data_IF_461203193965
#
_entry.id   IF_461203193965
#
_cell.length_a   1.000
_cell.length_b   1.000
_cell.length_c   1.000
_cell.angle_alpha   90.00
_cell.angle_beta   90.00
_cell.angle_gamma   90.00
#
_symmetry.space_group_name_H-M   'P 1'
#
loop_
_entity.id
_entity.type
_entity.pdbx_description
1 polymer ?
#
# COMPACT_ATOMS: atom_id res chain seq x y z
N UNK A 1 7.54 -55.10 -42.94
CA UNK A 1 6.59 -55.31 -41.78
C UNK A 1 5.52 -54.79 -41.40
N UNK A 2 4.22 -55.53 -41.27
CA UNK A 2 2.86 -55.31 -40.36
C UNK A 2 2.69 -54.40 -40.89
N UNK A 3 1.26 -53.28 -41.33
CA UNK A 3 0.32 -54.53 -41.75
C UNK A 3 -0.99 -54.19 -40.35
N UNK A 4 -2.51 -54.03 -40.62
CA UNK A 4 -3.34 -54.35 -40.37
C UNK A 4 -4.06 -53.16 -39.37
N UNK A 5 -5.09 -52.35 -39.32
CA UNK A 5 -6.66 -52.90 -39.75
C UNK A 5 -7.91 -52.90 -39.22
N UNK A 6 -8.93 -52.78 -39.99
CA UNK A 6 -9.95 -52.28 -39.54
C UNK A 6 -11.25 -52.57 -38.43
N UNK A 7 -12.48 -51.79 -38.02
CA UNK A 7 -13.48 -52.40 -37.13
C UNK A 7 -13.53 -51.31 -36.08
N UNK A 8 -14.45 -50.78 -35.57
CA UNK A 8 -16.28 -50.89 -35.84
C UNK A 8 -16.43 -51.57 -34.58
N UNK A 9 -17.57 -50.91 -33.89
CA UNK A 9 -18.53 -51.61 -33.55
C UNK A 9 -19.39 -51.08 -32.10
N UNK A 10 -20.75 -50.08 -31.80
CA UNK A 10 -21.34 -50.03 -30.89
C UNK A 10 -21.53 -50.72 -29.94
N UNK A 11 -21.68 -50.59 -28.41
CA UNK A 11 -22.70 -51.33 -27.60
C UNK A 11 -23.24 -50.30 -27.34
N UNK A 12 -23.84 -50.15 -26.41
CA UNK A 12 -25.19 -49.63 -25.85
C UNK A 12 -25.29 -50.38 -24.49
N UNK A 13 -25.43 -50.08 -22.77
CA UNK A 13 -24.91 -50.63 -21.91
C UNK A 13 -26.09 -49.58 -21.10
N UNK A 14 -27.19 -49.90 -21.10
CA UNK A 14 -27.90 -49.15 -19.74
C UNK A 14 -28.88 -50.53 -18.38
N UNK A 15 -28.89 -49.89 -17.36
CA UNK A 15 -28.56 -50.50 -16.23
C UNK A 15 -27.60 -50.29 -14.99
N UNK A 16 -27.81 -50.52 -13.65
CA UNK A 16 -29.38 -49.94 -13.25
C UNK A 16 -29.59 -49.10 -12.04
N UNK A 17 -30.38 -48.48 -11.52
CA UNK A 17 -30.39 -47.63 -10.29
C UNK A 17 -30.19 -48.83 -9.11
N UNK A 18 -29.24 -48.30 -8.48
CA UNK A 18 -29.68 -49.05 -7.19
C UNK A 18 -29.45 -47.30 -5.94
N UNK A 19 -30.26 -47.40 -5.18
CA UNK A 19 -30.45 -46.37 -3.99
C UNK A 19 -30.52 -47.23 -2.78
N UNK A 20 -29.81 -46.48 -1.62
CA UNK A 20 -29.62 -46.74 0.08
C UNK A 20 -28.92 -45.34 0.12
N UNK A 21 -29.84 -44.38 0.83
CA UNK A 21 -30.62 -44.79 2.20
C UNK A 21 -29.78 -43.73 3.29
N UNK A 22 -29.97 -42.52 3.62
CA UNK A 22 -29.44 -41.75 4.38
C UNK A 22 -28.45 -41.95 5.42
N UNK A 23 -27.78 -41.68 5.82
CA UNK A 23 -26.43 -41.97 6.88
C UNK A 23 -26.18 -40.68 7.22
N UNK A 24 -26.41 -40.02 8.03
CA UNK A 24 -26.24 -38.19 9.15
C UNK A 24 -24.52 -38.43 9.04
N UNK A 25 -23.67 -37.60 8.33
CA UNK A 25 -22.37 -37.33 8.15
C UNK A 25 -22.44 -36.32 8.72
N UNK A 26 -22.61 -35.91 10.39
CA UNK A 26 -21.99 -34.75 10.63
C UNK A 26 -20.74 -34.30 10.23
N UNK A 27 -21.11 -33.37 9.33
CA UNK A 27 -19.69 -32.13 8.76
C UNK A 27 -19.94 -31.17 10.05
N UNK A 28 -18.79 -31.04 10.99
CA UNK A 28 -18.71 -30.04 11.33
C UNK A 28 -17.96 -29.27 10.08
N UNK A 29 -18.60 -28.59 9.16
CA UNK A 29 -17.92 -27.27 8.46
C UNK A 29 -17.79 -26.43 9.56
N UNK A 30 -16.75 -26.33 9.89
CA UNK A 30 -15.79 -25.09 10.38
C UNK A 30 -15.59 -23.85 9.25
N UNK A 31 -16.50 -24.14 8.45
CA UNK A 31 -16.57 -22.74 7.48
C UNK A 31 -16.36 -21.11 8.52
N UNK A 32 -14.91 -21.19 8.60
CA UNK A 32 -14.43 -19.91 8.69
C UNK A 32 -14.82 -18.95 8.13
N UNK A 33 -16.24 -18.67 8.32
CA UNK A 33 -16.36 -16.83 7.61
C UNK A 33 -15.71 -15.95 8.31
N UNK A 34 -14.11 -15.97 8.12
CA UNK A 34 -13.53 -14.80 8.17
C UNK A 34 -14.34 -13.87 7.36
N UNK A 35 -15.51 -12.73 8.04
CA UNK A 35 -15.98 -11.70 8.05
C UNK A 35 -15.08 -10.64 7.97
N UNK A 36 -14.70 -10.25 6.90
CA UNK A 36 -13.70 -8.96 7.14
C UNK A 36 -13.67 -8.54 8.64
N UNK A 37 -13.14 -8.14 9.61
CA UNK A 37 -12.98 -7.42 10.61
C UNK A 37 -12.66 -5.71 10.23
N UNK A 38 -14.16 -4.96 9.96
CA UNK A 38 -14.36 -3.83 9.92
C UNK A 38 -13.14 -2.88 10.72
N UNK A 39 -11.94 -2.48 10.56
CA UNK A 39 -11.30 -1.64 10.86
C UNK A 39 -11.61 -0.37 11.81
N UNK A 40 -11.49 -0.79 13.39
CA UNK A 40 -12.19 0.59 13.88
C UNK A 40 -11.20 1.55 13.37
N UNK A 41 -11.53 2.75 12.53
CA UNK A 41 -10.76 3.92 12.55
C UNK A 41 -11.70 5.33 12.91
N UNK A 42 -10.76 6.12 13.35
CA UNK A 42 -11.49 7.42 13.56
C UNK A 42 -11.15 7.84 12.11
N UNK A 43 -13.21 9.26 11.86
CA UNK A 43 -12.95 9.78 10.69
C UNK A 43 -11.97 11.06 11.03
N UNK A 44 -11.74 12.20 9.43
CA UNK A 44 -11.09 12.91 9.45
C UNK A 44 -11.50 14.34 10.11
N UNK A 45 -13.19 14.61 10.71
CA UNK A 45 -13.41 15.24 11.66
C UNK A 45 -12.53 15.20 12.92
N UNK A 46 -12.19 14.02 13.31
CA UNK A 46 -12.12 13.63 14.89
C UNK A 46 -10.96 13.79 14.61
N UNK A 47 -9.78 13.54 13.33
CA UNK A 47 -8.39 13.40 13.68
C UNK A 47 -8.09 15.16 13.36
N UNK A 48 -8.64 15.64 12.69
CA UNK A 48 -8.69 17.36 12.75
C UNK A 48 -9.18 17.93 14.35
N UNK A 49 -9.53 17.16 14.88
CA UNK A 49 -10.35 17.50 16.25
C UNK A 49 -8.75 17.83 17.06
N UNK A 50 -8.42 16.09 17.00
CA UNK A 50 -7.19 15.96 17.90
C UNK A 50 -5.23 16.46 17.44
N UNK A 51 -5.62 16.97 15.84
CA UNK A 51 -4.40 18.17 15.34
C UNK A 51 -4.83 18.93 16.22
N UNK A 52 -5.77 19.88 16.47
CA UNK A 52 -6.15 21.09 16.82
C UNK A 52 -5.71 21.42 18.45
N UNK A 53 -6.13 20.40 19.03
CA UNK A 53 -6.33 20.38 20.40
C UNK A 53 -4.39 20.05 21.11
N UNK A 54 -4.13 18.98 20.32
CA UNK A 54 -2.85 18.26 20.77
C UNK A 54 -1.70 18.74 20.17
N UNK A 55 -2.10 19.26 18.88
CA UNK A 55 -0.97 19.82 18.23
C UNK A 55 -0.62 21.76 18.05
N UNK A 56 -1.71 22.11 17.76
CA UNK A 56 -1.75 23.57 17.08
C UNK A 56 -1.84 24.10 18.66
N UNK A 57 -3.11 24.33 19.02
CA UNK A 57 -3.29 25.13 20.09
C UNK A 57 -2.34 25.17 21.34
N UNK A 58 -1.40 24.56 21.41
CA UNK A 58 -0.05 24.29 22.67
C UNK A 58 0.64 25.68 21.59
N UNK A 59 0.49 25.78 20.79
CA UNK A 59 1.85 26.53 19.37
C UNK A 59 1.00 27.74 19.57
N UNK A 60 -0.16 28.15 19.64
CA UNK A 60 -1.15 29.64 19.43
C UNK A 60 -1.89 29.54 18.12
N UNK A 61 -2.00 27.79 17.97
CA UNK A 61 -1.98 27.89 16.29
C UNK A 61 -3.95 26.88 16.21
N UNK A 62 -4.30 27.18 14.92
CA UNK A 62 -5.21 26.23 14.76
C UNK A 62 -5.74 26.05 13.02
N UNK A 63 -5.81 24.94 12.47
CA UNK A 63 -6.31 24.18 11.65
C UNK A 63 -7.16 25.59 10.68
N UNK A 64 -8.05 26.07 11.33
CA UNK A 64 -9.13 27.43 10.91
C UNK A 64 -8.78 28.29 10.55
N UNK A 65 -7.84 28.92 11.55
CA UNK A 65 -7.38 30.57 11.77
C UNK A 65 -6.41 30.34 10.53
N UNK A 66 -5.34 29.66 10.66
CA UNK A 66 -3.87 29.70 10.42
C UNK A 66 -3.50 29.16 8.88
N UNK A 67 -4.85 28.36 8.45
CA UNK A 67 -5.16 27.64 7.34
C UNK A 67 -3.68 26.13 6.98
N UNK A 68 -3.53 25.74 7.99
CA UNK A 68 -2.19 25.34 8.40
C UNK A 68 -2.72 23.46 7.16
N UNK A 69 -1.75 22.89 6.70
CA UNK A 69 -2.32 21.82 5.67
C UNK A 69 -1.58 21.10 6.33
N UNK A 70 -1.85 19.61 5.70
CA UNK A 70 -0.96 18.42 6.19
C UNK A 70 -2.29 17.29 5.48
N UNK A 71 -1.70 15.71 5.42
CA UNK A 71 -1.73 14.51 5.30
C UNK A 71 -2.08 13.94 5.88
N UNK A 72 -3.16 12.83 5.90
CA UNK A 72 -3.52 11.82 7.07
C UNK A 72 -3.30 10.33 6.16
N UNK A 73 -3.04 9.37 7.11
CA UNK A 73 -3.51 7.92 6.55
C UNK A 73 -3.75 7.27 7.89
N UNK A 74 -4.33 6.02 7.71
CA UNK A 74 -4.81 4.82 9.08
C UNK A 74 -4.70 3.70 8.60
N UNK A 75 -3.72 2.88 9.43
CA UNK A 75 -3.71 1.94 9.31
C UNK A 75 -3.33 0.59 10.91
N UNK A 76 -4.05 -0.36 10.85
CA UNK A 76 -4.01 -0.96 12.29
C UNK A 76 -2.42 -1.25 11.83
N UNK A 77 -1.41 -0.94 12.86
CA UNK A 77 0.19 -0.98 12.36
C UNK A 77 0.11 -2.26 13.86
N UNK A 78 -0.72 -2.25 14.36
CA UNK A 78 -0.06 -3.64 15.32
C UNK A 78 -0.91 -4.68 15.65
N UNK A 79 -1.61 -4.93 14.65
CA UNK A 79 -2.79 -5.69 14.15
C UNK A 79 -4.16 -6.28 15.32
N UNK A 80 -4.53 -5.02 16.34
CA UNK A 80 -5.26 -4.65 17.01
C UNK A 80 -6.78 -4.95 16.43
N UNK A 81 -7.25 -4.76 15.82
CA UNK A 81 -8.43 -4.36 15.01
C UNK A 81 -8.48 -2.82 14.95
N UNK A 82 -7.70 -1.97 15.47
CA UNK A 82 -8.04 -0.70 15.99
C UNK A 82 -7.09 -0.26 15.08
N UNK A 83 -6.82 1.22 14.18
CA UNK A 83 -6.18 1.99 13.51
C UNK A 83 -5.38 3.03 14.15
N UNK A 84 -4.17 3.05 13.81
CA UNK A 84 -3.44 4.12 14.30
C UNK A 84 -3.36 4.88 13.03
N UNK A 85 -3.35 6.35 13.18
CA UNK A 85 -3.18 7.85 12.18
C UNK A 85 -2.01 8.43 12.69
N UNK A 86 -1.79 8.38 11.08
CA UNK A 86 -0.41 9.40 10.71
C UNK A 86 -0.65 10.52 10.37
N UNK A 87 -0.27 11.80 10.65
CA UNK A 87 -0.88 13.11 10.63
C UNK A 87 0.71 13.46 9.99
N UNK A 88 0.97 14.24 8.67
CA UNK A 88 1.98 14.73 8.05
C UNK A 88 1.74 16.24 7.79
N UNK A 89 2.43 16.77 8.56
CA UNK A 89 2.31 18.74 8.22
C UNK A 89 3.05 18.69 6.71
N UNK A 90 2.94 19.79 5.76
CA UNK A 90 3.21 20.08 4.89
C UNK A 90 2.88 22.23 5.32
N UNK A 91 2.92 22.72 6.30
CA UNK A 91 3.28 24.07 6.36
C UNK A 91 4.80 24.54 7.15
N UNK A 92 5.51 25.58 6.48
CA UNK A 92 6.44 25.85 6.59
C UNK A 92 7.33 25.86 8.45
N UNK A 93 5.56 26.13 8.98
CA UNK A 93 5.83 26.28 10.36
C UNK A 93 6.77 24.83 11.10
N UNK A 94 6.36 23.60 10.20
CA UNK A 94 6.31 22.62 10.86
C UNK A 94 7.31 21.51 9.76
N UNK A 95 7.77 22.20 8.49
CA UNK A 95 8.80 21.76 7.84
C UNK A 95 10.22 22.49 7.61
N UNK A 96 11.08 21.55 7.31
CA UNK A 96 12.09 22.20 7.28
C UNK A 96 12.59 21.37 5.82
N UNK A 97 14.16 21.63 5.24
CA UNK A 97 15.07 21.07 4.42
C UNK A 97 15.03 18.94 4.64
N UNK A 98 15.29 19.10 5.66
CA UNK A 98 15.33 17.40 6.24
C UNK A 98 13.93 16.89 5.77
N UNK A 99 12.81 17.51 5.39
CA UNK A 99 11.56 16.86 6.00
C UNK A 99 10.37 17.84 6.96
N UNK A 100 8.85 17.34 6.83
CA UNK A 100 8.45 17.67 7.78
C UNK A 100 7.89 16.87 9.58
N UNK A 101 7.54 17.55 9.99
CA UNK A 101 6.94 17.13 11.33
C UNK A 101 5.89 16.08 11.02
N UNK A 102 5.98 15.15 11.28
CA UNK A 102 5.05 13.88 11.62
C UNK A 102 4.41 13.26 12.92
N UNK A 103 3.24 13.35 13.48
CA UNK A 103 2.44 12.60 14.75
C UNK A 103 2.19 11.64 14.26
N UNK A 104 1.90 10.26 15.15
CA UNK A 104 1.39 9.47 14.77
C UNK A 104 0.10 9.42 16.39
N UNK A 105 -1.05 9.28 15.97
CA UNK A 105 -2.19 8.56 17.09
C UNK A 105 -2.47 7.25 17.23
N UNK A 106 -3.02 7.38 18.27
CA UNK A 106 -4.17 5.99 18.28
C UNK A 106 -5.51 6.38 18.15
N UNK A 107 -6.46 5.22 17.74
CA UNK A 107 -7.58 5.82 17.75
C UNK A 107 -8.77 6.86 18.95
N UNK A 108 -7.74 6.77 19.81
CA UNK A 108 -8.31 7.57 20.92
C UNK A 108 -7.59 9.17 21.04
N UNK A 109 -6.86 9.88 20.17
CA UNK A 109 -6.36 10.82 20.18
C UNK A 109 -5.31 11.16 21.16
N UNK A 110 -4.79 10.09 21.48
CA UNK A 110 -3.04 10.04 22.39
C UNK A 110 -2.39 10.38 21.13
N UNK A 111 -0.97 11.07 21.19
CA UNK A 111 0.22 10.72 20.63
C UNK A 111 0.85 9.61 20.67
N UNK A 112 1.18 8.93 19.94
CA UNK A 112 2.03 7.72 20.28
C UNK A 112 3.36 8.00 20.01
N UNK A 113 3.08 8.88 18.88
CA UNK A 113 4.76 9.06 18.45
C UNK A 113 5.08 10.40 17.70
N UNK A 114 6.13 10.93 17.36
CA UNK A 114 6.66 12.40 16.94
C UNK A 114 7.61 12.41 16.17
N UNK A 115 7.20 12.28 14.83
CA UNK A 115 8.89 12.24 13.93
C UNK A 115 9.19 13.82 13.30
N UNK A 116 10.40 13.79 13.53
CA UNK A 116 10.94 15.08 14.07
C UNK A 116 10.68 15.44 11.83
N UNK A 117 11.44 14.51 11.44
CA UNK A 117 11.82 14.89 9.34
C UNK A 117 11.84 14.18 9.05
N UNK A 118 10.13 13.72 7.92
CA UNK A 118 9.70 12.91 7.42
C UNK A 118 9.25 13.54 5.90
N UNK A 119 9.15 13.04 4.83
CA UNK A 119 8.23 13.20 3.48
C UNK A 119 7.51 11.99 3.34
N UNK A 120 6.77 12.12 2.28
CA UNK A 120 6.46 10.74 1.33
C UNK A 120 7.24 10.61 0.44
N UNK A 121 7.39 9.13 0.15
CA UNK A 121 5.96 8.00 0.11
C UNK A 121 6.31 7.64 2.18
N UNK A 122 5.26 7.31 2.39
CA UNK A 122 5.22 6.65 3.67
C UNK A 122 4.59 5.22 3.84
N UNK A 123 5.70 4.38 3.72
CA UNK A 123 5.14 2.82 2.74
C UNK A 123 4.88 2.17 3.98
N UNK A 124 3.94 1.05 3.90
CA UNK A 124 3.91 -0.28 4.73
C UNK A 124 4.85 -1.10 3.85
N UNK A 125 5.99 -1.63 4.77
CA UNK A 125 6.75 -2.89 4.64
C UNK A 125 6.36 -4.10 5.25
N UNK A 126 6.80 -5.57 4.87
CA UNK A 126 6.16 -6.90 4.61
C UNK A 126 6.69 -7.44 6.14
N UNK A 127 7.33 -6.29 7.02
CA UNK A 127 8.18 -6.94 8.03
C UNK A 127 6.90 -6.02 9.06
N UNK A 128 7.36 -6.63 10.47
CA UNK A 128 7.29 -6.64 11.66
C UNK A 128 8.22 -6.36 12.95
N UNK A 129 8.42 -5.83 13.66
CA UNK A 129 9.07 -4.98 14.80
C UNK A 129 8.33 -5.32 16.10
N UNK A 130 8.62 -6.00 16.70
CA UNK A 130 8.39 -6.13 18.04
C UNK A 130 6.63 -5.86 18.35
N UNK A 131 6.13 -6.52 17.13
CA UNK A 131 4.30 -6.67 17.15
C UNK A 131 3.95 -5.79 16.52
N UNK A 132 4.71 -4.87 16.20
CA UNK A 132 4.57 -3.35 15.06
C UNK A 132 4.69 -3.09 13.63
N UNK A 133 4.09 -2.97 12.69
CA UNK A 133 4.42 -3.16 11.16
C UNK A 133 5.36 -1.87 10.90
N UNK A 134 6.46 -2.38 10.41
CA UNK A 134 7.99 -1.61 9.71
C UNK A 134 7.35 -0.27 8.86
N UNK A 135 7.72 0.43 8.71
CA UNK A 135 7.38 0.97 7.42
C UNK A 135 8.91 2.32 6.68
N UNK A 136 8.34 2.39 5.41
CA UNK A 136 9.84 3.32 4.90
C UNK A 136 9.23 4.92 4.81
N UNK A 137 9.74 5.87 5.59
CA UNK A 137 9.75 7.01 5.07
C UNK A 137 11.02 7.85 4.45
N UNK A 138 10.70 9.05 3.56
CA UNK A 138 11.50 9.67 2.89
C UNK A 138 12.39 10.46 4.29
N UNK A 139 13.18 10.95 4.56
CA UNK A 139 13.82 11.82 5.42
C UNK A 139 15.41 12.04 5.01
N UNK A 140 15.65 13.31 4.96
CA UNK A 140 17.19 13.80 4.72
C UNK A 140 17.99 13.17 3.80
N UNK A 141 17.48 13.17 2.51
CA UNK A 141 18.01 12.62 1.39
C UNK A 141 18.44 11.68 0.93
N UNK A 142 17.28 10.56 1.95
CA UNK A 142 17.26 9.25 1.92
C UNK A 142 15.78 8.43 2.32
N UNK A 143 15.74 7.05 1.92
CA UNK A 143 14.64 6.52 2.55
C UNK A 143 14.95 5.42 3.87
N UNK A 144 14.34 5.78 4.87
CA UNK A 144 14.49 5.17 6.04
C UNK A 144 13.96 4.33 6.39
N UNK A 145 14.09 3.22 7.03
CA UNK A 145 13.17 1.86 7.78
C UNK A 145 12.85 2.40 9.26
N UNK A 146 11.65 2.71 9.83
CA UNK A 146 10.62 2.86 10.41
C UNK A 146 10.33 2.10 11.66
N UNK A 147 11.29 1.28 12.54
CA UNK A 147 11.21 0.10 12.99
C UNK A 147 10.64 -0.02 14.75
N UNK A 148 9.54 -0.34 15.23
CA UNK A 148 8.99 -0.25 16.34
C UNK A 148 10.50 -0.98 17.47
N UNK A 149 10.62 -0.40 18.53
CA UNK A 149 11.89 -0.75 19.58
C UNK A 149 11.03 -1.42 20.47
N UNK A 150 10.33 -1.57 20.53
CA UNK A 150 9.03 -2.04 22.01
C UNK A 150 8.59 -0.81 22.86
N UNK A 151 8.69 0.40 22.95
CA UNK A 151 8.12 1.20 23.20
C UNK A 151 7.67 2.63 22.28
N UNK A 152 8.09 2.75 21.69
CA UNK A 152 7.65 3.60 19.80
C UNK A 152 8.54 3.52 18.69
N UNK A 153 7.94 4.02 17.51
CA UNK A 153 8.53 4.01 16.68
C UNK A 153 9.82 4.78 17.36
N UNK A 154 10.89 5.28 16.19
CA UNK A 154 12.07 5.99 15.95
C UNK A 154 11.24 7.56 16.07
N UNK A 155 12.29 8.56 16.64
CA UNK A 155 11.54 10.07 16.35
C UNK A 155 12.57 11.05 15.65
N UNK A 156 13.28 10.53 15.02
CA UNK A 156 14.24 10.86 14.09
C UNK A 156 14.50 10.15 12.86
N UNK A 157 13.66 9.97 11.97
CA UNK A 157 14.00 9.39 11.07
C UNK A 157 15.24 9.39 10.01
N UNK A 158 16.02 10.75 10.45
CA UNK A 158 17.40 10.99 9.84
C UNK A 158 18.34 10.02 9.80
N UNK A 159 18.24 9.47 11.50
CA UNK A 159 19.66 8.54 11.75
C UNK A 159 19.30 6.83 11.62
N UNK A 160 17.82 6.37 11.00
CA UNK A 160 17.60 5.08 10.60
C UNK A 160 18.27 4.80 9.57
N UNK A 161 18.34 3.07 9.62
CA UNK A 161 18.65 2.49 8.42
C UNK A 161 18.03 3.23 7.00
N UNK A 162 19.13 3.02 6.26
CA UNK A 162 18.65 3.48 4.57
C UNK A 162 18.18 2.64 3.86
N UNK A 163 17.47 2.37 3.39
CA UNK A 163 16.89 1.62 2.13
C UNK A 163 17.47 1.89 0.87
N UNK A 164 17.45 1.16 -0.28
CA UNK A 164 17.73 1.20 -1.24
C UNK A 164 16.82 1.32 -1.75
N UNK A 165 16.17 2.20 -2.10
CA UNK A 165 14.91 2.16 -2.59
C UNK A 165 15.13 2.82 -4.63
N UNK A 166 16.40 2.96 -4.87
CA UNK A 166 16.67 3.22 -6.18
C UNK A 166 16.70 1.93 -6.97
N UNK A 167 17.06 0.70 -6.29
CA UNK A 167 17.56 -0.27 -7.37
C UNK A 167 16.07 -0.99 -7.50
N UNK A 168 14.94 -0.49 -6.69
CA UNK A 168 13.82 -1.09 -6.14
C UNK A 168 12.74 -0.76 -7.76
N UNK A 169 12.80 1.08 -7.24
CA UNK A 169 12.78 2.01 -8.66
C UNK A 169 12.99 1.56 -10.55
N UNK A 170 14.19 1.30 -10.29
CA UNK A 170 14.53 0.41 -11.17
C UNK A 170 14.53 -0.90 -11.52
N UNK A 171 14.56 -1.35 -10.69
CA UNK A 171 13.59 -2.99 -10.87
C UNK A 171 12.20 -2.57 -11.44
N UNK A 172 11.45 -1.65 -10.77
CA UNK A 172 9.58 -1.85 -11.48
C UNK A 172 10.18 -0.95 -13.16
N UNK A 173 10.90 0.26 -12.82
CA UNK A 173 10.80 0.52 -14.35
C UNK A 173 11.04 -0.60 -15.59
N UNK A 174 11.71 -1.44 -14.76
CA UNK A 174 12.34 -2.59 -15.88
C UNK A 174 10.70 -3.62 -16.03
N UNK A 175 10.15 -3.29 -15.33
CA UNK A 175 9.34 -4.81 -15.58
C UNK A 175 7.97 -3.64 -17.03
N UNK A 176 7.68 -2.41 -16.19
CA UNK A 176 6.73 -1.37 -17.43
C UNK A 176 7.52 -1.56 -18.85
N UNK A 177 9.09 -1.58 -18.71
CA UNK A 177 9.89 -1.48 -20.13
C UNK A 177 9.67 -2.64 -20.87
N UNK A 178 9.58 -3.90 -19.87
CA UNK A 178 9.32 -5.20 -20.41
C UNK A 178 7.95 -5.65 -21.11
N UNK A 179 6.81 -4.86 -21.24
CA UNK A 179 5.55 -4.59 -21.50
C UNK A 179 5.36 -4.47 -23.33
N UNK A 180 4.35 -5.11 -23.81
CA UNK A 180 4.84 -5.34 -25.32
C UNK A 180 4.07 -3.71 -25.21
N UNK A 181 3.25 -3.20 -24.79
CA UNK A 181 2.96 -1.74 -25.19
C UNK A 181 3.79 -0.73 -24.91
N UNK A 182 4.54 -0.88 -23.96
CA UNK A 182 6.23 0.00 -24.04
C UNK A 182 7.26 -0.47 -24.46
N UNK A 183 7.35 -1.77 -25.03
CA UNK A 183 8.04 -2.02 -26.45
C UNK A 183 7.98 -1.39 -27.52
N UNK A 184 6.51 -1.21 -28.22
CA UNK A 184 5.72 -1.25 -29.31
C UNK A 184 6.49 0.37 -29.84
N UNK A 185 6.08 1.28 -29.00
CA UNK A 185 6.28 3.17 -28.81
C UNK A 185 6.51 3.53 -28.07
N UNK A 186 6.59 3.24 -26.69
CA UNK A 186 6.70 3.64 -25.28
C UNK A 186 8.15 4.51 -25.02
N UNK A 187 8.06 5.78 -24.38
CA UNK A 187 8.90 6.66 -23.99
C UNK A 187 8.15 7.43 -22.95
N UNK A 188 9.62 8.81 -22.46
CA UNK A 188 9.19 9.56 -21.59
C UNK A 188 8.59 8.51 -20.37
N UNK A 189 9.21 7.29 -19.88
CA UNK A 189 8.73 6.56 -18.53
C UNK A 189 9.26 7.58 -17.18
N UNK A 190 8.04 8.30 -16.33
CA UNK A 190 8.85 8.86 -15.34
C UNK A 190 7.96 8.09 -13.97
N UNK A 191 9.02 8.23 -12.92
CA UNK A 191 8.36 7.75 -11.54
C UNK A 191 7.54 8.57 -10.71
N UNK A 192 6.23 8.24 -10.48
CA UNK A 192 5.46 8.86 -9.59
C UNK A 192 5.15 8.78 -7.85
N UNK A 193 5.73 9.81 -7.21
CA UNK A 193 5.79 8.97 -6.02
C UNK A 193 4.44 9.42 -5.46
N UNK A 194 4.08 8.39 -4.48
CA UNK A 194 2.86 8.52 -3.97
C UNK A 194 2.72 9.62 -2.70
N UNK A 195 1.57 9.94 -2.75
CA UNK A 195 1.18 11.20 -1.78
C UNK A 195 0.51 10.35 -0.61
N UNK A 196 -0.33 9.50 -0.72
CA UNK A 196 -1.37 8.74 0.15
C UNK A 196 -0.08 8.45 1.32
N UNK A 197 -0.68 7.98 2.43
CA UNK A 197 -0.02 7.34 3.48
C UNK A 197 -0.50 6.27 3.88
N UNK A 198 0.53 5.14 4.14
CA UNK A 198 0.30 3.86 4.70
C UNK A 198 -0.01 3.17 3.05
N UNK A 199 0.40 3.45 1.71
CA UNK A 199 0.75 2.62 0.54
C UNK A 199 1.66 1.49 0.86
N UNK A 200 1.79 0.61 0.32
CA UNK A 200 2.18 -1.01 0.24
C UNK A 200 3.94 -0.12 -0.32
N UNK A 201 5.05 -0.51 0.53
CA UNK A 201 6.26 -0.50 -0.23
C UNK A 201 7.19 -0.54 -1.23
N UNK A 202 6.24 -1.79 -1.96
CA UNK A 202 6.01 -2.94 -2.86
C UNK A 202 5.86 -2.60 -4.38
N UNK A 203 4.94 -1.63 -4.07
CA UNK A 203 4.09 -0.99 -4.88
C UNK A 203 4.59 0.25 -5.57
N UNK A 204 4.64 0.39 -7.07
CA UNK A 204 4.91 1.35 -7.99
C UNK A 204 4.73 2.07 -8.90
N UNK A 205 4.58 3.22 -8.79
CA UNK A 205 3.81 3.94 -9.75
C UNK A 205 4.62 4.92 -11.38
N UNK A 206 4.16 4.57 -12.51
CA UNK A 206 4.82 5.51 -13.10
C UNK A 206 3.62 5.94 -14.69
N UNK A 207 4.35 7.46 -15.00
CA UNK A 207 3.62 7.45 -16.23
C UNK A 207 4.63 7.25 -17.35
N UNK A 208 3.72 7.21 -18.38
CA UNK A 208 5.17 7.09 -19.85
C UNK A 208 3.80 7.75 -21.04
N UNK A 209 4.55 7.65 -22.38
CA UNK A 209 3.83 8.27 -23.47
C UNK A 209 3.94 6.97 -24.36
N UNK A 210 3.22 7.01 -25.45
CA UNK A 210 3.49 6.42 -26.37
C UNK A 210 3.17 6.75 -27.91
N UNK A 211 3.95 7.30 -28.91
CA UNK A 211 3.84 7.35 -30.06
C UNK A 211 2.56 7.21 -31.07
N UNK A 212 2.38 6.39 -31.08
CA UNK A 212 1.01 5.80 -31.35
C UNK A 212 -0.16 6.16 -31.32
N UNK A 213 -0.34 6.88 -30.19
CA UNK A 213 -1.63 7.16 -29.21
C UNK A 213 -0.93 8.86 -28.46
N UNK A 214 -0.97 9.58 -29.33
CA UNK A 214 -0.45 10.87 -28.82
C UNK A 214 -1.34 11.80 -28.15
N UNK A 215 -2.73 11.20 -27.52
CA UNK A 215 -3.62 11.92 -26.89
C UNK A 215 -3.49 11.34 -25.72
N UNK A 216 -2.93 10.38 -25.26
CA UNK A 216 -3.24 9.75 -24.20
C UNK A 216 -1.81 9.74 -23.18
N UNK A 217 -1.93 9.59 -21.76
CA UNK A 217 -0.73 9.45 -20.91
C UNK A 217 -0.93 7.93 -20.82
N UNK A 218 -0.20 7.17 -20.07
CA UNK A 218 -0.47 6.15 -19.78
C UNK A 218 0.34 5.65 -18.15
N UNK A 219 -0.75 5.29 -17.31
CA UNK A 219 -0.37 5.00 -15.69
C UNK A 219 0.04 4.01 -15.90
N UNK A 220 1.10 3.48 -14.79
CA UNK A 220 1.44 1.87 -14.85
C UNK A 220 2.01 2.01 -13.46
N UNK A 221 1.18 0.58 -12.80
CA UNK A 221 1.01 0.41 -11.45
C UNK A 221 2.44 -0.86 -11.54
N UNK A 222 2.99 -1.32 -10.89
CA UNK A 222 4.05 -2.40 -10.70
C UNK A 222 4.17 -2.71 -9.26
N UNK A 223 3.92 -4.31 -8.93
CA UNK A 223 3.81 -4.90 -7.73
C UNK A 223 5.27 -5.87 -7.82
N UNK A 224 6.09 -5.12 -7.34
CA UNK A 224 7.82 -5.97 -7.45
C UNK A 224 7.17 -7.67 -6.43
N UNK A 225 6.58 -7.58 -5.65
CA UNK A 225 6.24 -8.96 -5.20
C UNK A 225 5.71 -9.97 -5.91
N UNK A 226 4.76 -9.30 -6.67
CA UNK A 226 3.75 -10.51 -7.80
C UNK A 226 4.69 -10.52 -8.90
N UNK A 227 5.32 -9.22 -9.83
CA UNK A 227 5.56 -8.89 -10.65
C UNK A 227 4.46 -8.59 -11.72
N UNK A 228 3.14 -8.26 -10.82
CA UNK A 228 2.81 -7.45 -12.14
C UNK A 228 2.30 -6.44 -12.64
N UNK A 229 2.11 -5.89 -13.33
CA UNK A 229 2.11 -4.58 -14.22
C UNK A 229 0.96 -4.12 -14.95
N UNK A 230 0.48 -3.58 -14.40
CA UNK A 230 -1.08 -3.11 -14.73
C UNK A 230 -0.89 -1.46 -15.22
N UNK A 231 -1.95 -1.08 -16.36
CA UNK A 231 -1.58 -0.02 -17.15
C UNK A 231 -2.89 0.59 -17.50
N UNK A 232 -3.19 1.51 -17.32
CA UNK A 232 -4.68 2.09 -17.51
C UNK A 232 -3.84 3.34 -18.68
N UNK A 233 -4.78 3.88 -19.60
CA UNK A 233 -4.90 5.08 -20.60
C UNK A 233 -5.37 6.49 -19.80
N UNK A 234 -5.13 7.34 -20.18
CA UNK A 234 -5.64 8.59 -19.56
C UNK A 234 -5.48 9.38 -20.69
N UNK A 235 -6.81 10.66 -21.45
CA UNK A 235 -6.60 11.32 -22.46
C UNK A 235 -5.94 12.83 -21.93
N UNK A 236 -4.69 13.29 -22.55
CA UNK A 236 -4.64 14.59 -21.75
C UNK A 236 -5.06 15.00 -22.08
N UNK A 237 -5.20 15.88 -21.04
CA UNK A 237 -5.86 17.13 -20.21
C UNK A 237 -5.43 18.92 -20.89
#
# INVERSE_FOLDING_TARGET
MNNRGLHGLFLLGSLTLIGCSSTDGISTDNTDSQVPVELKSADAATIATWIDQSILMPQGLSLETDKIRYVTGSADLNSDGTAEHLVLFQDRFFCGSGGCTAYMFDNNGKVLNRMSVTRTPIALIDSYSNGWQDFVVWSNGAYRQMSYNGESYPSNPSVEPKIDHNTQVQTATAYVMATELYQQDGYDIMPVDDKEIWTPANVYHFTFKHHGDPQNVYNATVNLNSGDVDIESEPMQ
#
